data_IF_787413415787
#
_entry.id   IF_787413415787
#
_cell.length_a   1.000
_cell.length_b   1.000
_cell.length_c   1.000
_cell.angle_alpha   90.00
_cell.angle_beta   90.00
_cell.angle_gamma   90.00
#
_symmetry.space_group_name_H-M   'P 1'
#
loop_
_entity.id
_entity.type
_entity.pdbx_description
1 polymer ?
#
# COMPACT_ATOMS: atom_id res chain seq x y z
N UNK A 1 20.48 -21.28 11.93
CA UNK A 1 18.87 -21.06 11.83
C UNK A 1 19.10 -20.02 12.55
N UNK A 2 19.92 -18.44 11.86
CA UNK A 2 19.94 -17.15 13.10
C UNK A 2 18.75 -16.32 12.33
N UNK A 3 18.02 -16.26 13.67
CA UNK A 3 17.18 -15.24 13.37
C UNK A 3 17.59 -13.86 13.81
N UNK A 4 17.90 -13.10 12.70
CA UNK A 4 18.49 -11.62 13.16
C UNK A 4 16.93 -10.77 13.97
N UNK A 5 17.24 -11.00 15.17
CA UNK A 5 16.19 -10.08 15.89
C UNK A 5 16.73 -8.53 15.97
N UNK A 6 16.22 -7.93 15.06
CA UNK A 6 16.37 -6.26 15.18
C UNK A 6 16.10 -5.91 16.67
N UNK A 7 16.92 -5.89 16.82
CA UNK A 7 17.28 -4.82 18.71
C UNK A 7 17.19 -3.53 18.57
N UNK A 8 16.03 -3.12 19.01
CA UNK A 8 15.73 -1.59 18.89
C UNK A 8 15.97 -0.60 20.24
N UNK A 9 17.13 0.22 20.01
CA UNK A 9 16.81 0.86 21.30
C UNK A 9 15.72 2.11 21.38
N UNK A 10 15.32 2.02 22.40
CA UNK A 10 14.47 2.96 22.88
C UNK A 10 14.51 3.79 23.50
N UNK A 11 14.07 5.39 23.39
CA UNK A 11 14.49 6.44 24.71
C UNK A 11 13.07 7.03 25.26
N UNK A 12 12.57 7.13 26.91
CA UNK A 12 11.35 7.83 27.11
C UNK A 12 11.85 9.15 27.20
N UNK A 13 10.89 9.94 26.61
CA UNK A 13 10.56 11.51 26.75
C UNK A 13 10.20 11.90 27.78
N UNK A 14 9.77 10.59 29.13
CA UNK A 14 9.06 11.11 30.22
C UNK A 14 10.29 11.16 31.02
N UNK A 15 10.92 10.11 31.31
CA UNK A 15 11.65 9.48 32.50
C UNK A 15 13.68 9.32 32.25
N UNK A 16 13.56 9.21 30.42
CA UNK A 16 15.18 9.53 29.63
C UNK A 16 15.32 8.29 29.72
N UNK A 17 14.64 6.87 30.58
CA UNK A 17 15.12 5.73 30.20
C UNK A 17 15.18 5.16 29.43
N UNK A 18 16.93 4.41 28.89
CA UNK A 18 16.95 3.61 27.38
C UNK A 18 16.85 2.29 27.87
N UNK A 19 16.63 1.38 27.01
CA UNK A 19 16.30 0.36 27.06
C UNK A 19 15.90 -0.55 25.58
N UNK A 20 16.55 -1.91 25.80
CA UNK A 20 16.13 -2.65 24.26
C UNK A 20 15.25 -3.10 23.88
N UNK A 21 14.38 -2.85 23.17
CA UNK A 21 12.91 -2.86 22.73
C UNK A 21 12.66 -4.42 22.27
N UNK A 22 12.61 -5.41 22.68
CA UNK A 22 12.21 -6.91 22.11
C UNK A 22 10.75 -6.75 21.94
N UNK A 23 9.78 -6.23 21.71
CA UNK A 23 8.31 -6.55 22.20
C UNK A 23 7.65 -6.36 20.21
N UNK A 24 6.40 -6.86 19.83
CA UNK A 24 5.85 -6.89 19.32
C UNK A 24 4.87 -5.66 18.66
N UNK A 25 4.94 -4.98 19.32
CA UNK A 25 4.37 -3.85 19.14
C UNK A 25 4.73 -2.86 18.47
N UNK A 26 4.30 -2.29 17.37
CA UNK A 26 4.74 -1.86 16.15
C UNK A 26 4.56 0.35 15.99
N UNK A 27 3.95 0.49 17.19
CA UNK A 27 3.48 2.18 16.78
C UNK A 27 3.93 2.71 18.58
N UNK A 28 3.66 1.83 19.42
CA UNK A 28 4.32 2.13 20.96
C UNK A 28 4.54 1.35 21.63
N UNK A 29 5.98 1.31 22.54
CA UNK A 29 6.17 0.85 23.27
C UNK A 29 5.91 1.38 24.73
N UNK A 30 5.71 0.17 25.98
CA UNK A 30 5.45 1.18 27.16
C UNK A 30 7.30 1.21 27.49
N UNK A 31 7.50 2.23 28.28
CA UNK A 31 8.56 2.19 28.81
C UNK A 31 8.47 1.69 30.35
N UNK A 32 9.56 0.50 30.39
CA UNK A 32 9.43 -0.44 31.55
C UNK A 32 9.65 0.32 32.85
N UNK A 33 9.99 1.61 32.82
CA UNK A 33 10.56 2.57 34.80
C UNK A 33 9.35 2.90 34.68
N UNK A 34 8.35 4.14 33.99
CA UNK A 34 7.36 5.04 33.95
C UNK A 34 6.01 4.48 33.75
N UNK A 35 6.04 3.72 32.97
CA UNK A 35 5.10 2.96 31.85
C UNK A 35 4.34 4.19 30.75
N UNK A 36 4.91 5.17 30.39
CA UNK A 36 4.48 6.01 29.76
C UNK A 36 4.74 5.45 28.15
N UNK A 37 3.62 5.74 27.51
CA UNK A 37 3.88 5.53 26.44
C UNK A 37 4.77 6.25 25.39
N UNK A 38 5.26 5.28 24.41
CA UNK A 38 6.82 6.35 23.80
C UNK A 38 6.68 5.50 22.38
N UNK A 39 6.97 6.34 21.65
CA UNK A 39 6.53 6.43 19.94
C UNK A 39 7.44 5.39 19.32
N UNK A 40 7.54 4.30 18.86
CA UNK A 40 8.59 3.75 18.04
C UNK A 40 8.68 4.32 17.12
N UNK A 41 9.39 5.53 17.18
CA UNK A 41 10.33 6.48 16.07
C UNK A 41 10.89 5.68 15.01
N UNK A 42 10.95 4.94 14.01
CA UNK A 42 11.58 4.20 13.37
C UNK A 42 12.61 5.10 12.05
N UNK A 43 12.86 6.24 12.91
CA UNK A 43 13.67 6.67 12.01
C UNK A 43 14.68 6.60 12.33
N UNK A 44 15.79 5.79 11.04
CA UNK A 44 17.34 4.61 11.02
C UNK A 44 17.33 3.54 11.03
N UNK A 45 16.26 2.45 11.11
CA UNK A 45 16.31 1.59 11.14
C UNK A 45 15.85 0.99 9.83
N UNK A 46 16.68 0.12 9.05
CA UNK A 46 16.11 -0.14 7.75
C UNK A 46 14.37 -1.35 7.89
N UNK A 47 13.43 -0.61 7.37
CA UNK A 47 12.13 -0.99 7.39
C UNK A 47 12.71 -2.76 6.52
N UNK A 48 12.28 -3.61 7.11
CA UNK A 48 11.81 -4.57 6.18
C UNK A 48 10.82 -4.44 5.10
N UNK A 49 11.77 -5.16 3.81
CA UNK A 49 10.94 -4.50 2.73
C UNK A 49 9.05 -4.23 2.52
N UNK A 50 8.46 -5.59 3.15
CA UNK A 50 7.25 -5.31 3.81
C UNK A 50 6.30 -3.79 4.12
N UNK A 51 7.40 -3.73 5.17
CA UNK A 51 6.93 -2.34 6.46
C UNK A 51 7.56 -1.38 5.01
N UNK A 52 8.40 -1.37 4.51
CA UNK A 52 8.64 -0.10 3.51
C UNK A 52 7.52 -0.15 2.11
N UNK A 53 7.01 -1.39 1.73
CA UNK A 53 6.03 -1.56 0.91
C UNK A 53 4.71 -1.23 1.40
N UNK A 54 4.50 -1.32 2.76
CA UNK A 54 3.19 -0.38 3.28
C UNK A 54 3.18 0.97 3.73
N UNK A 55 4.41 1.90 3.39
CA UNK A 55 4.68 3.39 4.09
C UNK A 55 4.79 4.00 2.86
N UNK A 56 5.19 3.28 1.76
CA UNK A 56 5.86 4.65 0.10
C UNK A 56 4.13 5.06 -0.51
N UNK A 57 4.60 6.16 -0.73
CA UNK A 57 3.04 7.02 -0.96
C UNK A 57 2.64 6.50 -2.44
N UNK A 58 1.46 6.03 -2.66
CA UNK A 58 1.07 5.83 -3.62
C UNK A 58 0.09 6.69 -4.77
N UNK A 59 0.56 6.78 -5.77
CA UNK A 59 0.40 7.86 -6.71
C UNK A 59 -0.24 7.01 -7.95
N UNK A 60 -2.20 7.44 -8.33
CA UNK A 60 -2.76 6.55 -9.09
C UNK A 60 -3.39 7.64 -9.53
N UNK A 61 -3.64 7.73 -10.73
CA UNK A 61 -4.27 8.65 -11.53
C UNK A 61 -5.01 7.62 -12.48
N UNK A 62 -6.68 7.76 -12.35
CA UNK A 62 -7.88 7.18 -13.03
C UNK A 62 -7.79 7.67 -14.18
N UNK A 63 -7.93 7.62 -15.76
CA UNK A 63 -7.83 8.22 -16.92
C UNK A 63 -9.42 8.15 -16.78
N UNK A 64 -10.18 9.17 -17.56
CA UNK A 64 -11.13 9.26 -17.78
C UNK A 64 -11.86 8.76 -19.31
N UNK A 65 -11.13 8.10 -20.10
CA UNK A 65 -11.24 6.60 -21.38
C UNK A 65 -10.59 5.85 -20.75
N UNK A 66 -10.55 4.87 -20.21
CA UNK A 66 -10.28 3.37 -19.69
C UNK A 66 -10.45 2.93 -20.83
N UNK A 67 -11.07 2.39 -21.43
CA UNK A 67 -10.90 1.52 -22.74
C UNK A 67 -9.78 1.83 -23.69
N UNK A 68 -9.83 3.56 -23.96
CA UNK A 68 -8.42 3.92 -24.63
C UNK A 68 -7.26 3.94 -24.03
N UNK A 69 -7.26 4.32 -22.48
CA UNK A 69 -6.20 4.08 -21.56
C UNK A 69 -5.73 2.74 -21.91
N UNK A 70 -6.75 1.62 -21.56
CA UNK A 70 -6.31 0.26 -22.29
C UNK A 70 -5.89 -0.01 -23.32
N UNK A 71 -6.15 0.47 -24.22
CA UNK A 71 -6.21 0.07 -25.89
C UNK A 71 -4.58 0.23 -26.07
N UNK A 72 -4.18 1.66 -25.35
CA UNK A 72 -2.80 2.72 -25.79
C UNK A 72 -1.58 1.25 -25.52
N UNK A 73 -2.16 0.93 -23.82
CA UNK A 73 -1.05 -0.01 -23.00
C UNK A 73 -0.90 -1.77 -23.62
N UNK A 74 -1.51 -1.99 -23.97
CA UNK A 74 -2.13 -3.36 -24.85
C UNK A 74 -1.65 -3.17 -26.48
N UNK A 75 -1.58 -2.18 -26.97
CA UNK A 75 -1.14 -2.50 -28.36
C UNK A 75 -0.52 -2.64 -29.25
N UNK A 76 -1.52 -4.26 -29.77
CA UNK A 76 -0.66 -5.16 -30.63
C UNK A 76 -0.59 -6.63 -29.91
N UNK A 77 -0.98 -6.15 -28.36
CA UNK A 77 -1.00 -7.56 -27.57
C UNK A 77 -1.97 -8.00 -26.97
N UNK A 78 -3.01 -7.43 -26.90
CA UNK A 78 -4.42 -8.09 -26.45
C UNK A 78 -5.57 -6.57 -27.26
N UNK A 79 -6.29 -7.48 -27.95
CA UNK A 79 -7.84 -7.01 -28.59
C UNK A 79 -8.99 -6.90 -27.84
N UNK A 80 -9.78 -5.64 -28.10
CA UNK A 80 -11.23 -5.17 -27.56
C UNK A 80 -11.86 -6.39 -27.30
N UNK A 81 -13.11 -6.44 -26.20
CA UNK A 81 -13.31 -5.32 -25.53
C UNK A 81 -12.35 -5.81 -24.33
N UNK A 82 -11.37 -5.00 -23.14
CA UNK A 82 -10.94 -4.84 -22.00
C UNK A 82 -11.64 -4.98 -20.98
N UNK A 83 -11.88 -6.13 -20.23
CA UNK A 83 -12.64 -6.43 -18.63
C UNK A 83 -11.32 -6.02 -17.73
N UNK A 84 -12.35 -5.33 -16.42
CA UNK A 84 -11.37 -5.39 -15.54
C UNK A 84 -10.15 -5.43 -15.12
N UNK A 85 -10.09 -6.24 -15.13
CA UNK A 85 -8.11 -6.55 -14.98
C UNK A 85 -7.13 -6.43 -16.05
N UNK A 86 -7.97 -5.93 -17.14
CA UNK A 86 -6.81 -5.79 -17.90
C UNK A 86 -6.82 -3.80 -18.10
N UNK A 87 -8.38 -3.22 -17.88
CA UNK A 87 -7.44 -1.76 -17.20
C UNK A 87 -7.42 -1.36 -16.04
N UNK A 88 -7.46 -2.47 -14.78
CA UNK A 88 -6.75 -2.06 -13.70
C UNK A 88 -4.85 -2.49 -13.93
N UNK A 89 -4.79 -3.15 -14.81
CA UNK A 89 -3.34 -3.60 -15.01
C UNK A 89 -3.13 -1.88 -16.28
N UNK A 90 -3.61 -1.77 -17.08
CA UNK A 90 -3.10 -0.43 -17.78
C UNK A 90 -3.06 0.34 -16.74
N UNK A 91 -3.83 0.98 -15.82
CA UNK A 91 -3.93 1.92 -14.61
C UNK A 91 -2.59 1.59 -13.90
N UNK A 92 -1.97 0.30 -13.29
CA UNK A 92 -1.23 0.35 -12.49
C UNK A 92 0.03 0.34 -13.39
N UNK A 93 0.15 0.21 -14.28
CA UNK A 93 1.72 0.45 -15.44
C UNK A 93 2.05 1.83 -15.88
N UNK A 94 0.67 2.45 -16.42
CA UNK A 94 0.66 3.29 -17.33
C UNK A 94 0.13 4.91 -16.19
N UNK A 95 -0.41 4.80 -15.76
CA UNK A 95 -0.87 5.63 -14.54
C UNK A 95 -1.06 6.06 -13.28
N UNK A 96 0.11 5.12 -12.66
CA UNK A 96 0.76 4.92 -11.53
C UNK A 96 2.22 5.09 -11.27
N UNK A 97 2.62 5.35 -9.89
CA UNK A 97 3.72 5.31 -9.82
C UNK A 97 4.62 3.84 -9.51
N UNK A 98 3.73 2.82 -9.80
CA UNK A 98 4.21 1.39 -9.33
C UNK A 98 5.18 0.71 -9.83
N UNK A 99 5.36 0.79 -10.97
CA UNK A 99 6.65 0.26 -11.45
C UNK A 99 8.00 1.29 -11.18
N UNK A 100 7.57 2.28 -11.06
CA UNK A 100 9.15 3.37 -9.95
C UNK A 100 9.41 2.95 -8.76
N UNK A 101 8.04 2.52 -7.92
CA UNK A 101 8.37 1.82 -6.86
C UNK A 101 8.66 -0.17 -6.89
N UNK A 102 8.42 -0.23 -7.58
CA UNK A 102 8.85 -1.98 -8.13
C UNK A 102 10.48 -1.72 -8.10
N UNK A 103 11.11 -0.31 -9.08
CA UNK A 103 12.68 -0.68 -9.16
C UNK A 103 12.97 -0.02 -7.78
N UNK A 104 12.50 0.78 -7.08
CA UNK A 104 12.95 1.00 -5.58
C UNK A 104 12.99 -0.11 -4.66
N UNK A 105 12.03 -0.95 -4.80
CA UNK A 105 12.06 -2.46 -4.13
C UNK A 105 13.42 -3.21 -4.25
N UNK A 106 13.63 -3.33 -5.67
CA UNK A 106 14.77 -4.05 -5.91
C UNK A 106 15.71 -3.65 -5.75
N UNK A 107 16.24 -2.32 -5.78
CA UNK A 107 17.11 -1.35 -5.26
C UNK A 107 17.09 -1.82 -3.99
N UNK A 108 16.58 -1.48 -3.32
CA UNK A 108 16.55 -1.42 -1.56
C UNK A 108 16.80 -3.49 -1.12
N UNK A 109 16.07 -4.04 -2.08
CA UNK A 109 16.28 -5.92 -1.87
C UNK A 109 18.09 -6.38 -1.90
N UNK A 110 18.47 -5.85 -2.79
CA UNK A 110 20.00 -5.64 -3.57
C UNK A 110 21.17 -5.20 -2.46
N UNK A 111 20.46 -3.90 -1.81
CA UNK A 111 21.47 -2.97 -0.82
C UNK A 111 21.31 -3.71 0.47
N UNK A 112 19.98 -4.17 0.71
CA UNK A 112 20.28 -5.38 2.18
C UNK A 112 20.29 -6.94 2.15
N UNK A 113 20.69 -7.19 1.08
CA UNK A 113 20.58 -8.39 0.55
C UNK A 113 19.87 -9.27 1.29
N UNK A 114 18.30 -8.91 0.80
CA UNK A 114 17.01 -9.64 1.25
C UNK A 114 16.72 -11.00 0.97
N UNK A 115 15.71 -11.80 1.38
CA UNK A 115 16.00 -12.92 0.89
C UNK A 115 14.88 -12.85 -0.33
N UNK A 116 14.70 -13.82 -0.89
CA UNK A 116 13.63 -13.55 -2.23
C UNK A 116 12.13 -13.99 -1.86
N UNK A 117 11.90 -14.58 -0.78
CA UNK A 117 10.91 -14.49 -0.37
C UNK A 117 9.92 -13.06 0.47
N UNK A 118 11.00 -12.28 1.35
CA UNK A 118 10.68 -10.93 1.50
C UNK A 118 10.82 -9.83 0.78
N UNK A 119 11.30 -9.94 -0.62
CA UNK A 119 10.70 -9.34 -1.89
C UNK A 119 9.66 -9.63 -2.69
N UNK A 120 9.21 -11.01 -2.33
CA UNK A 120 8.43 -11.48 -3.24
C UNK A 120 6.77 -11.23 -2.11
N UNK A 121 7.02 -10.79 -0.98
CA UNK A 121 5.74 -10.10 0.13
C UNK A 121 5.83 -8.91 0.05
N UNK A 122 6.99 -8.33 -0.35
CA UNK A 122 6.94 -6.79 -0.21
C UNK A 122 6.29 -6.48 -1.81
N UNK A 123 6.34 -7.00 -3.00
CA UNK A 123 6.16 -7.01 -3.89
C UNK A 123 4.19 -7.48 -4.02
N UNK A 124 3.81 -8.62 -2.91
CA UNK A 124 2.96 -8.34 -2.97
C UNK A 124 1.96 -7.24 -1.97
N UNK A 125 2.56 -7.30 -1.48
CA UNK A 125 1.86 -6.18 -0.53
C UNK A 125 1.93 -4.65 -1.30
N UNK A 126 3.17 -3.97 -2.26
CA UNK A 126 2.77 -3.08 -3.67
C UNK A 126 1.32 -3.34 -4.24
N UNK A 127 1.61 -4.87 -5.04
CA UNK A 127 0.36 -4.78 -5.63
C UNK A 127 -1.09 -4.59 -5.22
N UNK A 128 -1.71 -5.33 -4.45
CA UNK A 128 -2.69 -5.37 -3.09
C UNK A 128 -3.34 -3.98 -2.88
N UNK A 129 -1.82 -2.77 -2.47
CA UNK A 129 -2.29 -1.48 -2.08
C UNK A 129 -2.73 -0.73 -3.07
N UNK A 130 -2.37 -0.69 -4.57
CA UNK A 130 -2.19 -0.44 -5.65
C UNK A 130 -3.71 -0.42 -6.20
N UNK A 131 -3.88 -2.15 -6.25
CA UNK A 131 -5.14 -2.23 -6.88
C UNK A 131 -6.81 -2.00 -5.66
N UNK A 132 -6.19 -2.12 -4.67
CA UNK A 132 -7.33 -1.60 -3.34
C UNK A 132 -7.39 -0.39 -4.18
N UNK A 133 -6.36 1.14 -4.74
CA UNK A 133 -6.42 2.35 -4.76
C UNK A 133 -7.14 2.27 -6.12
N UNK A 134 -6.42 1.58 -6.85
CA UNK A 134 -7.69 1.79 -8.41
C UNK A 134 -9.23 1.50 -8.14
N UNK A 135 -9.21 0.16 -7.35
CA UNK A 135 -10.86 -0.34 -7.17
C UNK A 135 -11.58 0.94 -6.57
N UNK A 136 -11.14 1.48 -5.96
CA UNK A 136 -11.85 2.76 -4.66
C UNK A 136 -12.15 3.73 -5.51
N UNK A 137 -10.67 4.49 -6.67
CA UNK A 137 -10.49 5.46 -7.48
C UNK A 137 -11.76 5.00 -8.15
N UNK A 138 -11.84 4.00 -9.25
CA UNK A 138 -12.57 3.67 -9.85
C UNK A 138 -14.01 3.37 -9.88
N UNK A 139 -14.44 3.49 -8.48
CA UNK A 139 -15.89 3.02 -7.90
C UNK A 139 -15.72 4.64 -7.94
N UNK A 140 -15.65 5.70 -7.05
CA UNK A 140 -15.41 7.27 -7.22
C UNK A 140 -15.92 7.69 -8.61
N UNK A 141 -14.87 7.24 -9.18
CA UNK A 141 -14.99 7.27 -11.12
C UNK A 141 -16.60 7.13 -11.65
N UNK A 142 -16.85 5.81 -11.13
CA UNK A 142 -18.37 5.32 -11.58
C UNK A 142 -19.45 5.86 -10.27
N UNK A 143 -18.89 5.99 -9.42
CA UNK A 143 -20.08 7.08 -8.73
C UNK A 143 -19.68 8.48 -8.46
N UNK A 144 -19.98 9.41 -9.35
CA UNK A 144 -21.52 9.79 -9.25
C UNK A 144 -21.96 9.48 -10.43
N UNK A 145 -22.94 8.45 -10.49
CA UNK A 145 -24.17 8.25 -11.59
C UNK A 145 -24.67 7.82 -11.23
N UNK A 146 -25.18 7.81 -9.79
CA UNK A 146 -26.57 8.06 -8.98
C UNK A 146 -27.06 9.07 -9.05
N UNK A 147 -27.97 9.13 -10.23
CA UNK A 147 -29.03 10.16 -10.46
C UNK A 147 -28.61 11.09 -12.13
N UNK A 148 -29.37 9.93 -12.99
CA UNK A 148 -30.34 10.44 -14.25
C UNK A 148 -30.33 9.29 -15.39
N UNK A 149 -31.85 8.67 -15.25
CA UNK A 149 -31.98 7.61 -16.03
C UNK A 149 -32.70 6.54 -15.49
N UNK A 150 -34.02 6.85 -15.06
CA UNK A 150 -35.42 6.41 -14.55
C UNK A 150 -35.56 5.07 -13.31
N UNK A 151 -36.41 5.41 -12.69
CA UNK A 151 -36.62 5.04 -11.75
C UNK A 151 -37.63 4.23 -11.98
N UNK A 152 -36.65 2.41 -11.65
CA UNK A 152 -37.72 1.01 -10.35
C UNK A 152 -36.97 0.84 -9.66
N UNK A 153 -37.81 0.91 -8.70
CA UNK A 153 -37.36 1.00 -6.92
C UNK A 153 -36.28 0.28 -6.29
N UNK A 154 -36.22 0.25 -5.66
CA UNK A 154 -35.07 -0.51 -4.16
C UNK A 154 -33.45 -0.07 -3.69
N UNK A 155 -33.51 0.18 -2.92
CA UNK A 155 -32.79 0.80 -2.16
C UNK A 155 -31.36 1.12 -2.45
N UNK A 156 -31.01 2.33 -1.71
CA UNK A 156 -29.52 3.22 -1.27
C UNK A 156 -28.76 2.47 -0.78
N UNK A 157 -27.43 1.82 -1.10
CA UNK A 157 -26.21 1.37 -0.61
C UNK A 157 -25.62 2.10 0.13
N UNK A 158 -26.10 3.56 0.46
CA UNK A 158 -24.72 4.40 1.29
C UNK A 158 -25.07 4.62 2.45
N UNK A 159 -25.59 4.02 3.19
CA UNK A 159 -25.91 4.21 4.55
C UNK A 159 -25.55 2.79 5.12
N UNK A 160 -24.59 2.81 5.88
CA UNK A 160 -23.79 2.84 7.22
C UNK A 160 -22.93 3.66 7.80
N UNK A 161 -23.23 4.67 8.58
CA UNK A 161 -23.58 4.27 10.33
C UNK A 161 -21.92 4.82 11.07
N UNK A 162 -21.60 5.47 10.93
CA UNK A 162 -20.51 5.70 12.69
C UNK A 162 -21.96 5.46 13.52
N UNK A 163 -21.30 4.40 14.05
CA UNK A 163 -21.36 4.15 15.84
C UNK A 163 -20.29 3.24 15.87
#
# INVERSE_FOLDING_TARGET
MFYYVHTMQLRCGRCGARWEYRGRAEVYACCPQCRSKVKIDLEGIPLSLERWAVRVPLEVRVPDDLPGAAEAFYRGRLEPPFGPIAISTAIRHDHSNYDELVIRLEKKAAEEGADPKEVMAAYQILRERFDREICTRLWRSMACRCGRGDLDGGADPCRRRSI
#
